data_IF_465014628740
#
_entry.id   IF_465014628740
#
_cell.length_a   1.000
_cell.length_b   1.000
_cell.length_c   1.000
_cell.angle_alpha   90.00
_cell.angle_beta   90.00
_cell.angle_gamma   90.00
#
_symmetry.space_group_name_H-M   'P 1'
#
loop_
_entity.id
_entity.type
_entity.pdbx_description
1 polymer ?
#
# COMPACT_ATOMS: atom_id res chain seq x y z
N UNK A 1 -11.25 18.42 -6.57
CA UNK A 1 -10.29 18.03 -6.41
C UNK A 1 -10.30 15.89 -6.85
N UNK A 2 -11.25 15.50 -7.42
CA UNK A 2 -11.09 14.20 -7.46
C UNK A 2 -11.12 13.28 -8.60
N UNK A 3 -10.40 13.68 -9.69
CA UNK A 3 -10.78 13.33 -11.04
C UNK A 3 -9.82 12.82 -11.62
N UNK A 4 -8.49 12.87 -11.06
CA UNK A 4 -7.15 13.04 -11.81
C UNK A 4 -6.54 11.21 -11.49
N UNK A 5 -7.39 10.54 -10.79
CA UNK A 5 -6.83 9.07 -10.41
C UNK A 5 -7.97 8.32 -10.30
N UNK A 6 -8.72 8.20 -11.47
CA UNK A 6 -9.58 6.86 -11.59
C UNK A 6 -8.98 5.83 -11.88
N UNK A 7 -7.94 6.08 -12.55
CA UNK A 7 -7.32 4.70 -13.30
C UNK A 7 -5.88 4.41 -12.31
N UNK A 8 -5.64 5.07 -11.26
CA UNK A 8 -5.18 4.50 -10.45
C UNK A 8 -5.34 3.88 -9.26
N UNK A 9 -6.91 4.50 -8.87
CA UNK A 9 -7.70 3.95 -8.04
C UNK A 9 -7.92 2.63 -8.76
N UNK A 10 -8.29 2.19 -9.90
CA UNK A 10 -8.94 0.90 -10.70
C UNK A 10 -7.26 0.44 -10.58
N UNK A 11 -6.37 0.72 -11.05
CA UNK A 11 -5.12 -0.14 -10.95
C UNK A 11 -4.69 -0.66 -9.46
N UNK A 12 -4.73 0.68 -8.04
CA UNK A 12 -5.12 -0.10 -7.11
C UNK A 12 -5.94 -1.06 -6.41
N UNK A 13 -7.60 -1.57 -6.90
CA UNK A 13 -8.56 -2.38 -6.67
C UNK A 13 -7.87 -3.92 -7.10
N UNK A 14 -7.57 -3.51 -8.59
CA UNK A 14 -7.07 -4.62 -9.67
C UNK A 14 -5.50 -5.65 -8.44
N UNK A 15 -4.85 -4.73 -8.20
CA UNK A 15 -3.64 -5.13 -7.68
C UNK A 15 -3.99 -5.80 -5.79
N UNK A 16 -4.90 -5.28 -5.23
CA UNK A 16 -5.59 -5.80 -4.18
C UNK A 16 -6.42 -6.50 -3.97
N UNK A 17 -6.89 -6.75 -5.20
CA UNK A 17 -8.34 -8.18 -5.53
C UNK A 17 -7.51 -9.31 -6.29
N UNK A 18 -7.57 -9.04 -7.63
CA UNK A 18 -6.79 -10.12 -8.73
C UNK A 18 -5.48 -10.11 -8.60
N UNK A 19 -5.19 -10.76 -7.83
CA UNK A 19 -3.80 -11.32 -7.80
C UNK A 19 -3.35 -13.21 -7.91
N UNK A 20 -2.19 -12.95 -8.73
CA UNK A 20 -1.64 -14.20 -9.28
C UNK A 20 -1.58 -15.20 -7.63
N UNK A 21 -2.30 -16.42 -7.73
CA UNK A 21 -1.90 -17.41 -7.02
C UNK A 21 -0.05 -17.20 -6.10
N UNK A 22 0.72 -17.54 -7.34
CA UNK A 22 2.01 -17.00 -6.50
C UNK A 22 2.33 -15.80 -5.77
N UNK A 23 1.51 -14.72 -6.18
CA UNK A 23 1.89 -13.21 -5.51
C UNK A 23 0.91 -13.37 -3.78
N UNK A 24 0.25 -14.68 -3.69
CA UNK A 24 -0.07 -14.36 -2.24
C UNK A 24 0.58 -14.61 -1.35
N UNK A 25 2.06 -14.86 -1.23
CA UNK A 25 3.16 -14.89 -0.42
C UNK A 25 3.82 -13.16 -0.21
N UNK A 26 3.67 -12.27 -0.73
CA UNK A 26 3.50 -11.05 -0.77
C UNK A 26 2.97 -9.97 -0.51
N UNK A 27 3.05 -8.92 0.14
CA UNK A 27 2.19 -8.55 0.68
C UNK A 27 1.84 -7.57 -0.35
N UNK A 28 0.29 -7.03 -0.11
CA UNK A 28 -0.18 -6.14 -0.99
C UNK A 28 0.43 -4.50 -0.97
N UNK A 29 0.65 -3.81 -1.79
CA UNK A 29 0.38 -2.45 -2.21
C UNK A 29 -0.03 -1.74 -0.51
N UNK A 30 -1.19 -1.85 -0.55
CA UNK A 30 -2.38 -1.50 1.17
C UNK A 30 -1.76 -2.00 2.21
N UNK A 31 -0.93 -3.29 2.23
CA UNK A 31 -0.42 -3.78 3.45
C UNK A 31 1.06 -3.68 3.87
N UNK A 32 1.23 -3.34 2.67
CA UNK A 32 3.09 -2.32 2.56
C UNK A 32 2.88 -1.17 3.53
N UNK A 33 2.01 -0.26 2.84
CA UNK A 33 1.32 0.74 3.47
C UNK A 33 1.14 0.99 4.99
N UNK A 34 0.01 -0.07 5.55
CA UNK A 34 -0.18 -0.35 6.62
C UNK A 34 0.61 -0.89 7.29
N UNK A 35 1.99 -1.53 7.15
CA UNK A 35 3.03 -1.98 7.92
C UNK A 35 4.11 -0.87 8.12
N UNK A 36 4.38 0.19 6.84
CA UNK A 36 5.35 1.37 6.85
C UNK A 36 4.44 2.46 7.49
N UNK A 37 3.52 2.90 7.74
CA UNK A 37 2.44 3.59 8.53
C UNK A 37 2.83 3.12 10.01
N UNK A 38 2.33 1.84 10.28
CA UNK A 38 2.81 1.56 11.65
C UNK A 38 4.00 1.70 12.38
N UNK A 39 4.96 1.72 11.29
CA UNK A 39 6.30 1.57 11.79
C UNK A 39 6.95 3.31 11.24
N UNK A 40 5.92 3.94 11.82
CA UNK A 40 6.49 5.64 12.08
C UNK A 40 7.27 5.32 13.07
N UNK A 41 9.13 5.57 12.98
CA UNK A 41 10.04 5.70 13.58
C UNK A 41 9.03 6.96 14.99
N UNK A 42 9.22 6.56 16.20
CA UNK A 42 8.54 7.72 16.97
C UNK A 42 10.27 8.96 16.32
N UNK A 43 10.07 9.95 15.72
CA UNK A 43 11.71 10.52 15.69
C UNK A 43 12.34 10.17 17.19
N UNK A 44 13.32 9.56 17.35
CA UNK A 44 13.99 9.71 18.35
C UNK A 44 15.12 11.13 18.52
N UNK A 45 14.55 12.26 19.42
CA UNK A 45 15.16 13.42 19.43
C UNK A 45 16.55 12.78 19.12
N UNK A 46 17.39 12.53 19.05
CA UNK A 46 19.16 12.43 19.48
C UNK A 46 19.13 13.70 20.14
N UNK A 47 19.67 13.69 21.16
CA UNK A 47 19.97 14.69 22.22
C UNK A 47 21.51 15.34 21.90
#
# INVERSE_FOLDING_TARGET
MLEVNRQLLAWERTYNTIRPPQALGYATPLEFLQRHHKSKPKIQKCH
#
